data_IF_275224156121
#
_entry.id   IF_275224156121
#
_cell.length_a   1.000
_cell.length_b   1.000
_cell.length_c   1.000
_cell.angle_alpha   90.00
_cell.angle_beta   90.00
_cell.angle_gamma   90.00
#
_symmetry.space_group_name_H-M   'P 1'
#
loop_
_entity.id
_entity.type
_entity.pdbx_description
1 polymer ?
#
# COMPACT_ATOMS: atom_id res chain seq x y z
N UNK A 1 -34.92 2.14 41.25
CA UNK A 1 -34.00 1.87 40.45
C UNK A 1 -33.05 0.93 40.39
N UNK A 2 -33.17 -0.05 39.48
CA UNK A 2 -32.74 -1.31 39.57
C UNK A 2 -30.96 -1.36 39.29
N UNK A 3 -30.21 -1.82 40.11
CA UNK A 3 -28.62 -2.30 39.67
C UNK A 3 -28.69 -3.27 38.60
N UNK A 4 -27.91 -3.40 37.66
CA UNK A 4 -27.70 -3.98 36.66
C UNK A 4 -26.98 -5.80 37.37
N UNK A 5 -27.65 -6.80 37.41
CA UNK A 5 -27.10 -7.78 37.67
C UNK A 5 -25.93 -8.32 37.05
N UNK A 6 -25.01 -8.39 37.21
CA UNK A 6 -24.05 -9.22 36.32
C UNK A 6 -24.37 -10.03 36.21
N UNK A 7 -24.52 -10.61 34.76
CA UNK A 7 -24.89 -12.46 34.26
C UNK A 7 -23.08 -12.54 34.54
N UNK A 8 -23.15 -14.04 33.96
CA UNK A 8 -21.95 -14.89 34.16
C UNK A 8 -21.34 -14.49 32.47
N UNK A 9 -19.76 -14.60 32.99
CA UNK A 9 -18.92 -13.91 32.17
C UNK A 9 -18.17 -15.82 31.83
N UNK A 10 -18.87 -16.19 30.27
CA UNK A 10 -17.89 -17.11 29.70
C UNK A 10 -16.69 -16.44 28.76
N UNK A 11 -15.91 -17.36 29.01
CA UNK A 11 -14.28 -16.97 28.49
C UNK A 11 -14.15 -18.34 27.70
N UNK A 12 -13.39 -17.98 25.96
CA UNK A 12 -13.52 -19.63 25.35
C UNK A 12 -12.30 -19.14 24.25
N UNK A 13 -11.51 -20.56 24.60
CA UNK A 13 -10.33 -20.20 23.73
C UNK A 13 -10.99 -20.88 22.36
N UNK A 14 -10.77 -20.10 21.56
CA UNK A 14 -10.85 -20.16 19.77
C UNK A 14 -9.34 -20.68 19.16
N UNK A 15 -9.20 -21.35 18.57
CA UNK A 15 -8.42 -21.98 17.49
C UNK A 15 -7.90 -21.07 16.78
N UNK A 16 -6.92 -20.48 16.49
CA UNK A 16 -6.77 -19.62 15.52
C UNK A 16 -4.88 -19.49 14.92
N UNK A 17 -4.76 -19.76 13.64
CA UNK A 17 -3.87 -19.66 13.30
C UNK A 17 -2.89 -18.35 12.23
N UNK A 18 -1.78 -18.23 12.24
CA UNK A 18 -0.81 -17.11 11.81
C UNK A 18 -0.16 -17.54 10.54
N UNK A 19 -0.56 -17.01 9.55
CA UNK A 19 0.17 -17.11 8.18
C UNK A 19 1.24 -15.63 7.51
N UNK A 20 1.59 -16.01 7.07
CA UNK A 20 2.46 -14.75 6.41
C UNK A 20 2.30 -14.98 4.98
N UNK A 21 1.96 -13.72 4.60
CA UNK A 21 1.43 -13.47 3.18
C UNK A 21 2.45 -12.36 2.53
N UNK A 22 3.17 -13.49 1.45
CA UNK A 22 3.42 -12.11 0.73
C UNK A 22 2.46 -11.86 -0.42
N UNK A 23 2.14 -10.66 -0.53
CA UNK A 23 1.27 -10.10 -1.44
C UNK A 23 2.06 -8.68 -2.23
N UNK A 24 1.63 -8.60 -3.24
CA UNK A 24 2.14 -7.64 -4.34
C UNK A 24 1.12 -7.28 -4.46
N UNK A 25 1.29 -5.89 -4.05
CA UNK A 25 -0.04 -4.33 -4.13
C UNK A 25 0.22 -3.91 -5.38
N UNK A 26 -0.36 -4.03 -6.40
CA UNK A 26 -0.65 -2.57 -7.58
C UNK A 26 -1.01 -1.58 -7.42
N UNK A 27 -0.62 -0.22 -6.54
CA UNK A 27 -1.72 0.59 -6.07
C UNK A 27 -1.74 1.84 -7.36
N UNK A 28 -2.55 1.96 -8.09
CA UNK A 28 -2.63 3.37 -9.29
C UNK A 28 -2.96 4.23 -7.74
N UNK A 29 -1.72 4.80 -7.98
CA UNK A 29 -1.57 6.78 -7.31
C UNK A 29 -2.18 7.07 -8.25
N UNK A 30 -3.43 8.51 -8.23
CA UNK A 30 -3.62 9.46 -8.93
C UNK A 30 -2.49 10.77 -8.94
N UNK A 31 -1.99 10.88 -10.40
CA UNK A 31 -0.93 11.83 -10.35
C UNK A 31 -1.54 12.87 -9.92
N UNK A 32 -0.83 14.34 -9.80
CA UNK A 32 -1.04 15.07 -9.81
C UNK A 32 -1.40 15.89 -10.94
N UNK A 33 -2.30 16.97 -10.71
CA UNK A 33 -3.53 17.43 -11.94
C UNK A 33 -2.48 17.82 -12.99
N UNK A 34 -1.62 18.60 -12.72
CA UNK A 34 -0.39 19.67 -14.00
C UNK A 34 0.27 18.52 -14.37
N UNK A 35 0.70 17.21 -14.02
CA UNK A 35 1.49 16.50 -14.47
C UNK A 35 0.78 15.70 -15.20
N UNK A 36 -0.59 14.75 -14.60
CA UNK A 36 -1.59 14.53 -15.42
C UNK A 36 -1.64 15.33 -16.85
N UNK A 37 -2.20 16.32 -16.88
CA UNK A 37 -2.98 17.18 -18.04
C UNK A 37 -1.69 17.27 -18.91
N UNK A 38 -0.50 17.53 -18.40
CA UNK A 38 0.65 17.33 -19.50
C UNK A 38 1.39 16.13 -19.92
N UNK A 39 0.71 14.99 -19.43
CA UNK A 39 0.64 13.79 -20.09
C UNK A 39 -0.34 13.73 -20.91
N UNK A 40 -1.06 13.93 -21.03
CA UNK A 40 -2.64 14.23 -21.46
C UNK A 40 -2.07 15.25 -22.90
N UNK A 41 -1.71 16.04 -22.97
CA UNK A 41 -1.54 17.03 -24.17
C UNK A 41 -0.09 16.35 -25.21
N UNK A 42 0.84 15.56 -24.07
CA UNK A 42 1.81 15.16 -24.79
C UNK A 42 1.46 13.47 -26.39
N UNK A 43 0.16 13.44 -25.18
CA UNK A 43 -0.41 12.01 -26.31
C UNK A 43 -1.58 12.46 -27.00
N UNK A 44 -2.00 13.65 -27.15
CA UNK A 44 -2.54 14.28 -28.29
C UNK A 44 -1.72 15.10 -29.99
N UNK A 45 -0.67 15.56 -29.06
CA UNK A 45 0.32 16.41 -30.09
C UNK A 45 1.43 15.55 -30.10
N UNK A 46 1.73 14.61 -29.37
CA UNK A 46 2.84 13.22 -29.44
C UNK A 46 4.16 14.02 -29.64
N UNK A 47 4.30 15.74 -30.02
CA UNK A 47 5.71 15.81 -29.47
C UNK A 47 5.45 17.90 -29.00
N UNK A 48 6.32 18.58 -28.03
CA UNK A 48 5.61 19.23 -27.58
C UNK A 48 6.87 20.25 -27.03
N UNK A 49 7.38 21.43 -27.36
CA UNK A 49 8.24 21.86 -26.87
C UNK A 49 7.94 22.37 -24.97
N UNK A 50 9.02 22.61 -24.26
CA UNK A 50 9.08 22.51 -22.81
C UNK A 50 8.21 24.05 -22.83
N UNK A 51 8.59 25.33 -23.49
CA UNK A 51 8.18 26.59 -23.83
C UNK A 51 6.36 26.76 -23.68
N UNK A 52 6.06 25.70 -24.59
CA UNK A 52 4.71 25.60 -24.75
C UNK A 52 3.96 24.52 -23.77
N UNK A 53 4.07 24.06 -23.08
CA UNK A 53 3.96 23.58 -21.91
C UNK A 53 3.81 24.45 -20.62
N UNK A 54 5.02 25.62 -20.56
CA UNK A 54 5.09 26.61 -19.65
C UNK A 54 4.01 27.63 -20.01
N UNK A 55 3.87 27.73 -21.13
CA UNK A 55 2.45 29.01 -21.89
C UNK A 55 1.32 28.61 -21.34
N UNK A 56 0.93 27.10 -21.61
CA UNK A 56 -0.07 26.33 -21.49
C UNK A 56 -0.72 26.33 -20.04
N UNK A 57 0.34 25.99 -19.25
CA UNK A 57 -0.41 26.28 -17.79
C UNK A 57 -0.06 27.43 -16.83
N UNK A 58 0.94 28.41 -17.94
CA UNK A 58 1.71 29.67 -17.14
C UNK A 58 2.70 29.24 -15.78
N UNK A 59 3.40 28.73 -16.30
CA UNK A 59 4.25 28.23 -15.69
C UNK A 59 5.52 29.20 -15.71
N UNK A 60 5.97 29.45 -14.28
CA UNK A 60 7.55 29.81 -14.07
C UNK A 60 8.50 28.57 -14.73
N UNK A 61 9.76 29.26 -14.99
CA UNK A 61 10.45 28.73 -15.35
C UNK A 61 11.27 27.38 -14.43
N UNK A 62 11.03 27.33 -12.88
CA UNK A 62 11.57 26.56 -12.17
C UNK A 62 10.36 26.07 -12.29
N UNK A 63 8.85 26.29 -12.10
CA UNK A 63 7.92 25.18 -12.19
C UNK A 63 7.72 23.98 -13.34
N UNK A 64 8.61 24.60 -14.60
CA UNK A 64 8.61 24.18 -15.50
C UNK A 64 9.49 22.92 -15.34
N UNK A 65 10.62 22.95 -14.75
CA UNK A 65 12.20 22.33 -14.79
C UNK A 65 11.56 21.36 -13.29
N UNK A 66 10.73 21.90 -12.69
CA UNK A 66 10.13 20.83 -10.87
C UNK A 66 9.03 19.51 -12.00
N UNK A 67 8.42 20.07 -13.17
CA UNK A 67 6.73 19.29 -13.65
C UNK A 67 8.24 18.52 -14.37
N UNK A 68 9.29 18.70 -15.29
CA UNK A 68 9.62 17.89 -16.46
C UNK A 68 10.66 16.89 -15.83
N UNK A 69 11.30 17.09 -14.52
CA UNK A 69 11.81 16.30 -13.61
C UNK A 69 11.11 15.32 -13.22
N UNK A 70 9.58 15.82 -12.72
CA UNK A 70 8.78 15.00 -12.02
C UNK A 70 8.29 13.53 -13.15
N UNK A 71 8.56 14.37 -14.45
CA UNK A 71 7.86 13.55 -15.32
C UNK A 71 8.89 12.53 -15.95
N UNK A 72 10.43 12.80 -15.93
CA UNK A 72 11.37 12.48 -16.29
C UNK A 72 11.63 11.31 -15.61
N UNK A 73 11.58 11.81 -13.49
CA UNK A 73 12.04 10.87 -12.74
C UNK A 73 11.05 9.12 -12.92
N UNK A 74 9.48 9.59 -13.19
CA UNK A 74 8.67 8.34 -13.36
C UNK A 74 8.90 7.69 -14.89
N UNK A 75 9.91 8.42 -15.57
CA UNK A 75 9.74 7.85 -17.54
C UNK A 75 8.68 7.77 -18.07
N UNK A 76 7.57 8.76 -17.85
CA UNK A 76 6.46 9.18 -18.47
C UNK A 76 6.85 9.86 -19.87
N UNK A 77 7.83 10.50 -20.09
CA UNK A 77 8.69 11.88 -21.07
C UNK A 77 10.05 11.17 -21.47
N UNK A 78 10.69 11.50 -22.69
CA UNK A 78 12.22 11.30 -23.25
C UNK A 78 11.97 12.99 -23.43
N UNK A 79 13.17 13.21 -23.77
CA UNK A 79 13.34 14.68 -24.48
C UNK A 79 14.64 14.05 -25.69
N UNK A 80 13.75 14.66 -26.79
CA UNK A 80 14.78 14.49 -27.71
C UNK A 80 16.20 15.32 -27.83
N UNK A 81 17.08 15.07 -28.52
CA UNK A 81 18.55 15.91 -28.99
C UNK A 81 18.39 17.13 -29.54
N UNK A 82 16.83 17.46 -30.04
CA UNK A 82 16.47 18.75 -31.02
C UNK A 82 15.97 19.51 -29.75
N UNK A 83 15.72 19.19 -28.51
CA UNK A 83 14.98 20.08 -27.04
C UNK A 83 13.17 20.17 -27.43
N UNK A 84 12.55 18.76 -27.79
CA UNK A 84 11.10 18.72 -28.06
C UNK A 84 11.34 17.32 -27.04
N UNK A 85 10.11 17.52 -25.68
CA UNK A 85 9.46 16.08 -25.29
C UNK A 85 8.23 15.45 -25.86
N UNK A 86 8.53 14.13 -25.53
CA UNK A 86 8.02 13.33 -26.45
C UNK A 86 7.67 12.06 -24.90
N UNK A 87 5.81 11.54 -25.57
CA UNK A 87 5.54 10.54 -24.83
C UNK A 87 6.53 9.41 -24.68
N UNK A 88 6.92 8.78 -23.90
CA UNK A 88 7.36 7.49 -23.53
C UNK A 88 6.88 6.35 -24.14
N UNK A 89 7.28 5.46 -24.41
CA UNK A 89 6.82 3.96 -25.22
C UNK A 89 5.68 3.18 -23.63
N UNK A 90 6.00 4.03 -22.68
CA UNK A 90 5.20 3.37 -21.41
C UNK A 90 3.91 3.96 -21.54
N UNK A 91 3.84 5.73 -21.44
CA UNK A 91 3.38 5.83 -21.14
C UNK A 91 2.06 6.36 -22.35
N UNK A 92 2.74 5.66 -23.47
CA UNK A 92 1.78 5.44 -24.90
C UNK A 92 0.29 4.32 -24.31
N UNK A 93 1.38 3.27 -24.34
CA UNK A 93 0.89 1.63 -23.54
C UNK A 93 0.00 1.98 -22.16
N UNK A 94 0.34 2.28 -21.61
CA UNK A 94 -0.52 2.65 -20.59
C UNK A 94 -1.61 3.43 -20.22
N UNK A 95 -1.56 4.50 -21.23
CA UNK A 95 -2.76 5.56 -21.94
C UNK A 95 -3.96 4.69 -22.73
N UNK A 96 -3.36 4.09 -23.64
CA UNK A 96 -4.45 2.71 -24.44
C UNK A 96 -4.87 1.89 -23.68
N UNK A 97 -4.39 1.16 -22.55
CA UNK A 97 -5.08 0.17 -21.49
C UNK A 97 -6.17 1.26 -20.87
N UNK A 98 -5.61 2.26 -20.44
CA UNK A 98 -6.50 2.92 -19.41
C UNK A 98 -7.49 4.21 -19.89
N UNK A 99 -8.08 4.11 -21.17
CA UNK A 99 -9.06 4.63 -21.81
C UNK A 99 -8.59 6.36 -22.26
N UNK A 100 -7.00 6.58 -22.02
CA UNK A 100 -6.66 7.85 -22.32
C UNK A 100 -6.15 8.48 -21.22
N UNK A 101 -6.45 8.12 -20.25
CA UNK A 101 -6.12 9.18 -18.70
C UNK A 101 -4.61 8.02 -18.10
N UNK A 102 -3.65 8.93 -18.03
CA UNK A 102 -2.47 8.31 -17.54
C UNK A 102 -2.67 8.31 -15.94
N UNK A 103 -2.28 7.24 -15.36
CA UNK A 103 -2.54 7.11 -13.96
C UNK A 103 -1.00 6.53 -13.29
N UNK A 104 -0.21 6.78 -12.56
CA UNK A 104 0.79 6.08 -11.73
C UNK A 104 0.47 4.81 -11.18
N UNK A 105 1.17 3.74 -11.99
CA UNK A 105 1.07 2.54 -10.74
C UNK A 105 2.62 2.11 -10.17
N UNK A 106 1.79 2.22 -8.80
CA UNK A 106 3.19 1.95 -7.84
C UNK A 106 2.98 0.62 -7.35
N UNK A 107 3.57 -0.43 -8.14
CA UNK A 107 3.99 -1.85 -7.88
C UNK A 107 4.47 -1.67 -6.09
N UNK A 108 4.05 -2.42 -4.80
CA UNK A 108 4.79 -2.68 -3.92
C UNK A 108 4.47 -3.84 -3.26
N UNK A 109 5.70 -4.66 -3.22
CA UNK A 109 5.48 -6.02 -2.42
C UNK A 109 5.12 -5.79 -0.95
N UNK A 110 4.08 -6.11 -0.20
CA UNK A 110 4.45 -6.17 1.30
C UNK A 110 4.25 -7.24 1.56
N UNK A 111 4.81 -7.78 2.49
CA UNK A 111 4.72 -8.97 3.29
C UNK A 111 3.74 -8.63 4.68
N UNK A 112 2.77 -9.43 4.41
CA UNK A 112 2.21 -9.19 5.80
C UNK A 112 1.62 -10.93 6.80
N UNK A 113 0.83 -10.55 7.96
CA UNK A 113 1.20 -11.79 8.87
C UNK A 113 -0.53 -11.24 9.23
N UNK A 114 -1.24 -12.42 9.08
CA UNK A 114 -2.74 -12.27 9.01
C UNK A 114 -2.75 -13.43 10.20
N UNK A 115 -3.72 -13.23 11.39
CA UNK A 115 -3.80 -14.68 11.76
C UNK A 115 -5.55 -14.49 11.33
N UNK A 116 -6.26 -15.84 11.28
CA UNK A 116 -7.57 -16.54 10.83
C UNK A 116 -7.92 -17.22 12.20
N UNK A 117 -9.07 -16.96 12.89
CA UNK A 117 -9.82 -17.78 13.60
C UNK A 117 -10.27 -18.99 12.82
N UNK A 118 -10.10 -20.79 12.99
CA UNK A 118 -10.26 -21.62 12.20
C UNK A 118 -11.89 -21.92 12.50
N UNK A 119 -12.47 -21.64 13.47
CA UNK A 119 -13.85 -21.79 13.62
C UNK A 119 -14.65 -20.90 12.55
N UNK A 120 -14.41 -19.48 12.34
CA UNK A 120 -15.19 -18.77 11.77
C UNK A 120 -14.51 -18.13 10.11
N UNK A 121 -13.39 -18.69 10.02
CA UNK A 121 -12.52 -18.07 9.41
C UNK A 121 -11.96 -16.42 8.67
N UNK A 122 -12.30 -16.66 9.86
CA UNK A 122 -12.57 -14.59 9.88
C UNK A 122 -10.95 -13.78 10.74
N UNK A 123 -11.04 -12.60 10.25
CA UNK A 123 -9.40 -12.30 10.36
C UNK A 123 -9.64 -11.58 11.60
N UNK A 124 -8.88 -12.62 12.43
CA UNK A 124 -8.24 -11.47 13.69
C UNK A 124 -8.22 -10.38 13.66
N UNK A 125 -8.61 -9.37 14.44
CA UNK A 125 -7.87 -8.07 14.32
C UNK A 125 -6.47 -7.93 15.49
N UNK A 126 -5.87 -7.51 15.07
CA UNK A 126 -4.74 -7.14 15.39
C UNK A 126 -4.49 -6.15 16.92
N UNK A 127 -4.56 -7.22 18.20
CA UNK A 127 -5.00 -6.08 19.58
C UNK A 127 -3.12 -5.95 19.87
N UNK A 128 -3.22 -4.25 20.01
CA UNK A 128 -1.67 -4.38 20.34
C UNK A 128 -1.08 -4.27 21.59
N UNK A 129 -2.42 -5.13 22.61
CA UNK A 129 -1.92 -5.45 23.90
C UNK A 129 -2.60 -6.59 24.43
N UNK A 130 -2.09 -7.52 23.76
CA UNK A 130 -2.09 -8.73 24.44
C UNK A 130 -1.74 -9.16 25.40
N UNK A 131 -1.75 -8.21 26.16
CA UNK A 131 -1.34 -8.37 28.45
C UNK A 131 -2.29 -9.36 28.70
N UNK A 132 -2.45 -10.25 28.84
CA UNK A 132 -2.99 -11.86 29.31
C UNK A 132 -4.27 -11.34 29.75
N UNK A 133 -5.27 -11.13 29.49
CA UNK A 133 -6.34 -10.74 30.30
C UNK A 133 -7.10 -12.54 30.54
N UNK A 134 -6.28 -12.43 32.01
CA UNK A 134 -6.85 -13.09 33.21
C UNK A 134 -7.42 -14.59 32.62
N UNK A 135 -6.19 -15.80 32.49
CA UNK A 135 -6.58 -16.75 32.76
C UNK A 135 -6.97 -17.93 31.44
N UNK A 136 -6.20 -17.31 30.78
CA UNK A 136 -6.20 -18.61 29.60
C UNK A 136 -4.76 -18.31 28.62
N UNK A 137 -3.76 -19.74 28.79
CA UNK A 137 -2.51 -19.55 28.42
C UNK A 137 -2.72 -19.29 26.60
N UNK A 138 -1.92 -19.11 26.31
CA UNK A 138 -1.44 -19.16 24.59
C UNK A 138 -1.02 -20.49 24.27
N UNK A 139 -1.58 -21.16 23.52
CA UNK A 139 -1.14 -22.50 23.24
C UNK A 139 -0.27 -22.61 22.11
N UNK A 140 1.26 -22.63 22.66
CA UNK A 140 2.52 -23.12 21.54
C UNK A 140 1.68 -24.15 21.09
N UNK A 141 1.87 -24.09 19.54
CA UNK A 141 2.04 -25.28 18.50
C UNK A 141 2.24 -26.15 18.51
N UNK A 142 1.88 -27.86 18.37
CA UNK A 142 2.46 -28.70 18.88
C UNK A 142 4.06 -28.89 18.64
N UNK A 143 4.35 -28.81 17.52
CA UNK A 143 5.82 -28.66 17.15
C UNK A 143 6.93 -27.70 17.68
N UNK A 144 6.64 -26.66 18.82
CA UNK A 144 7.10 -26.27 20.05
C UNK A 144 6.89 -27.06 21.22
N UNK A 145 6.00 -27.69 21.49
CA UNK A 145 6.02 -28.42 22.90
C UNK A 145 7.11 -29.55 23.30
N UNK A 146 8.29 -29.31 22.95
CA UNK A 146 8.86 -30.21 22.51
C UNK A 146 9.95 -30.07 23.51
N UNK A 147 10.06 -28.49 23.80
CA UNK A 147 11.26 -27.58 24.77
C UNK A 147 10.82 -26.92 26.19
N UNK A 148 11.15 -27.08 27.17
CA UNK A 148 11.29 -26.83 28.53
C UNK A 148 9.77 -26.91 29.06
N UNK A 149 9.03 -27.75 29.63
CA UNK A 149 8.11 -27.64 30.83
C UNK A 149 9.72 -27.21 32.19
N UNK A 150 9.69 -25.72 32.50
CA UNK A 150 9.94 -25.72 33.78
C UNK A 150 9.15 -24.86 34.77
N UNK A 151 8.67 -26.19 35.62
CA UNK A 151 7.43 -25.61 36.48
C UNK A 151 8.65 -25.17 37.83
N UNK A 152 8.38 -24.37 38.51
CA UNK A 152 9.06 -24.25 39.90
C UNK A 152 10.19 -23.76 40.45
N UNK A 153 10.31 -22.53 41.01
CA UNK A 153 10.12 -22.68 42.19
C UNK A 153 9.91 -20.81 42.73
N UNK A 154 8.65 -21.03 43.87
CA UNK A 154 8.40 -19.73 44.76
C UNK A 154 9.52 -19.86 45.67
N UNK A 155 9.67 -18.73 46.29
CA UNK A 155 10.65 -18.52 47.41
C UNK A 155 10.87 -16.84 47.43
N UNK A 156 10.38 -16.64 48.90
CA UNK A 156 10.44 -15.38 49.18
C UNK A 156 10.57 -13.95 48.85
#
# INVERSE_FOLDING_TARGET
>A
MSEPRLGNLITVLLPARSYKINCALTTEKLMPGIEQFACRLLLIFDQLYPSELQNYFGLTDREREVLLDGLLANRLININPDGHIEASSFLRKHAASNGGKPSLVKYQERTEEVAFDLLTLSICKPQPNRRFTSGLPELLPRHQIGGRCCCGNRGF
#
